data_IF_229565304502
#
_entry.id   IF_229565304502
#
_cell.length_a   1.000
_cell.length_b   1.000
_cell.length_c   1.000
_cell.angle_alpha   90.00
_cell.angle_beta   90.00
_cell.angle_gamma   90.00
#
_symmetry.space_group_name_H-M   'P 1'
#
loop_
_entity.id
_entity.type
_entity.pdbx_description
1 polymer ?
#
# COMPACT_ATOMS: atom_id res chain seq x y z
N UNK A 1 -5.25 -5.46 -22.18
CA UNK A 1 -5.97 -5.00 -20.90
C UNK A 1 -4.14 -4.84 -20.20
N UNK A 2 -4.24 -3.40 -19.83
CA UNK A 2 -3.62 -3.34 -18.77
C UNK A 2 -3.23 -4.89 -17.59
N UNK A 3 -2.70 -5.44 -17.45
CA UNK A 3 -2.13 -6.01 -16.21
C UNK A 3 -3.34 -6.02 -15.01
N UNK A 4 -4.24 -5.89 -14.89
CA UNK A 4 -5.00 -5.56 -13.29
C UNK A 4 -4.33 -5.56 -12.23
N UNK A 5 -3.30 -7.02 -12.11
CA UNK A 5 -2.26 -6.88 -11.11
C UNK A 5 -1.57 -5.87 -10.82
N UNK A 6 -0.82 -5.23 -12.15
CA UNK A 6 0.07 -4.16 -12.42
C UNK A 6 -0.23 -2.75 -11.82
N UNK A 7 -1.29 -2.50 -12.38
CA UNK A 7 -2.31 -1.36 -12.20
C UNK A 7 -2.72 -1.19 -10.55
N UNK A 8 -3.35 -2.03 -9.97
CA UNK A 8 -3.51 -1.96 -8.68
C UNK A 8 -2.23 -2.22 -8.05
N UNK A 9 -0.89 -2.81 -8.05
CA UNK A 9 0.14 -2.73 -7.09
C UNK A 9 0.91 -0.99 -7.13
N UNK A 10 0.70 -0.43 -8.46
CA UNK A 10 1.08 1.10 -8.70
C UNK A 10 -0.35 2.08 -7.83
N UNK A 11 -1.39 1.87 -7.99
CA UNK A 11 -2.62 2.10 -6.57
C UNK A 11 -1.75 2.08 -5.45
N UNK A 12 -1.73 1.21 -4.74
CA UNK A 12 -1.20 0.82 -3.69
C UNK A 12 -0.50 1.55 -3.46
N UNK A 13 1.02 1.60 -4.08
CA UNK A 13 2.06 2.22 -3.70
C UNK A 13 1.68 3.61 -3.69
N UNK A 14 1.19 4.17 -4.24
CA UNK A 14 0.72 5.39 -4.27
C UNK A 14 -0.36 5.93 -3.15
N UNK A 15 -1.02 5.44 -2.95
CA UNK A 15 -1.77 5.78 -1.60
C UNK A 15 -1.10 5.86 -0.24
N UNK A 16 -0.02 4.68 -0.15
CA UNK A 16 1.25 4.25 0.63
C UNK A 16 2.14 6.03 0.54
N UNK A 17 2.51 6.67 -0.53
CA UNK A 17 3.38 7.31 -0.31
C UNK A 17 2.28 8.82 0.03
N UNK A 18 1.41 8.91 -0.39
CA UNK A 18 -0.14 9.61 0.32
C UNK A 18 0.26 9.66 1.74
N UNK A 19 0.03 8.68 2.34
CA UNK A 19 0.17 8.35 3.67
C UNK A 19 1.08 8.84 4.61
N UNK A 20 2.57 8.13 4.15
CA UNK A 20 3.14 8.64 4.22
C UNK A 20 3.60 10.35 4.32
N UNK A 21 3.24 11.27 3.37
CA UNK A 21 3.54 12.38 3.45
C UNK A 21 2.33 13.04 4.45
N UNK A 22 0.87 12.45 4.16
CA UNK A 22 0.22 12.97 5.46
C UNK A 22 0.65 13.19 6.73
N UNK A 23 1.41 12.36 6.66
CA UNK A 23 2.01 11.57 8.63
C UNK A 23 3.33 13.00 8.73
N UNK A 24 4.18 13.08 7.81
CA UNK A 24 4.79 13.93 8.19
C UNK A 24 4.41 15.12 8.18
N UNK A 25 3.11 15.32 7.40
CA UNK A 25 3.07 17.00 7.75
C UNK A 25 1.93 16.84 8.79
N UNK A 26 1.52 15.64 9.38
CA UNK A 26 0.64 15.95 10.72
C UNK A 26 1.46 15.47 12.10
N UNK A 27 2.26 15.69 12.33
CA UNK A 27 4.06 15.06 13.12
C UNK A 27 3.70 15.93 14.47
N UNK A 28 2.83 16.93 14.41
CA UNK A 28 2.82 17.54 15.75
C UNK A 28 0.98 16.83 16.51
N UNK A 29 0.51 16.43 15.60
CA UNK A 29 -0.66 16.01 16.04
C UNK A 29 -1.16 14.43 15.99
N UNK A 30 -0.37 13.74 15.53
CA UNK A 30 -0.57 12.77 15.01
C UNK A 30 0.38 11.63 15.70
N UNK A 31 0.02 11.14 17.25
CA UNK A 31 0.50 9.90 17.42
C UNK A 31 -0.16 8.61 16.26
N UNK A 32 1.13 8.08 15.50
CA UNK A 32 0.90 6.51 14.96
C UNK A 32 -0.43 6.23 15.49
N UNK A 33 -1.59 6.37 14.69
CA UNK A 33 -2.87 5.90 14.91
C UNK A 33 -3.27 4.66 14.72
N UNK A 34 -3.96 3.54 15.77
CA UNK A 34 -4.02 2.51 16.03
C UNK A 34 -4.78 2.37 14.01
N UNK A 35 -5.63 3.14 13.64
CA UNK A 35 -5.98 3.36 12.90
C UNK A 35 -5.56 3.46 11.16
N UNK A 36 -3.88 4.02 11.64
CA UNK A 36 -2.99 4.15 10.54
C UNK A 36 -2.47 3.26 10.16
N UNK A 37 -1.92 2.87 11.48
CA UNK A 37 -1.22 1.06 11.40
C UNK A 37 -1.75 0.20 10.82
N UNK A 38 -3.12 -0.13 11.11
CA UNK A 38 -4.11 -1.73 10.05
C UNK A 38 -4.03 -0.46 8.83
N UNK A 39 -4.12 0.33 8.25
CA UNK A 39 -4.49 0.65 6.89
C UNK A 39 -3.37 0.34 6.24
N UNK A 40 -2.06 0.86 6.65
CA UNK A 40 -0.60 0.62 6.47
C UNK A 40 -0.38 -1.14 6.41
N UNK A 41 -0.72 -1.76 6.98
CA UNK A 41 -0.85 -3.34 7.54
C UNK A 41 -1.68 -4.11 6.05
N UNK A 42 -2.78 -3.10 6.17
CA UNK A 42 -3.79 -4.04 5.25
C UNK A 42 -3.25 -3.64 3.54
N UNK A 43 -2.78 -2.99 3.47
CA UNK A 43 -2.22 -2.68 2.10
C UNK A 43 -0.80 -3.44 1.83
N UNK A 44 -0.19 -3.69 2.95
CA UNK A 44 0.96 -4.37 2.52
C UNK A 44 0.63 -5.72 2.32
N UNK A 45 -0.44 -6.65 3.16
CA UNK A 45 -0.93 -7.85 2.84
C UNK A 45 -1.27 -7.38 1.86
N UNK A 46 -2.16 -6.70 0.96
CA UNK A 46 -2.17 -6.83 -0.28
C UNK A 46 -1.50 -6.51 -1.19
N UNK A 47 -0.56 -6.02 -1.43
CA UNK A 47 0.97 -5.94 -2.04
C UNK A 47 1.49 -7.55 -2.13
N UNK A 48 1.87 -7.69 -1.21
CA UNK A 48 2.52 -9.12 -0.83
C UNK A 48 1.65 -10.17 -1.55
N UNK A 49 0.05 -10.25 -1.45
CA UNK A 49 -0.78 -11.25 -2.15
C UNK A 49 -0.72 -11.06 -3.93
N UNK A 50 -0.31 -9.27 -4.29
CA UNK A 50 -0.44 -9.09 -6.07
C UNK A 50 1.04 -9.71 -6.10
N UNK A 51 2.17 -10.04 -5.16
CA UNK A 51 3.34 -10.09 -5.63
C UNK A 51 3.45 -11.61 -6.00
N UNK A 52 2.90 -12.27 -5.06
CA UNK A 52 2.91 -13.99 -4.79
C UNK A 52 1.90 -14.28 -6.33
N UNK A 53 0.52 -13.22 -6.75
CA UNK A 53 0.09 -13.87 -8.06
C UNK A 53 0.87 -13.23 -9.22
N UNK A 54 1.71 -12.49 -9.45
CA UNK A 54 2.77 -12.33 -10.74
C UNK A 54 3.28 -13.14 -10.66
N UNK A 55 4.27 -13.77 -9.57
CA UNK A 55 5.38 -14.55 -9.52
C UNK A 55 4.50 -16.03 -10.27
N UNK A 56 3.48 -16.49 -9.66
CA UNK A 56 2.39 -17.40 -10.37
C UNK A 56 2.61 -17.53 -11.76
N UNK A 57 2.57 -16.44 -11.96
CA UNK A 57 1.95 -15.99 -13.58
C UNK A 57 3.06 -15.72 -14.85
N UNK A 58 4.22 -15.21 -13.91
CA UNK A 58 5.49 -15.39 -14.66
C UNK A 58 5.91 -16.60 -14.94
N UNK A 59 5.34 -17.83 -14.43
CA UNK A 59 6.45 -19.13 -14.71
C UNK A 59 5.07 -20.20 -15.50
#
# INVERSE_FOLDING_TARGET
MPDYLKARKLHLNGIMAAIADMRKLNEAANKNTKVETLTNDAIKAELDFIDLQLKRKDG
#
